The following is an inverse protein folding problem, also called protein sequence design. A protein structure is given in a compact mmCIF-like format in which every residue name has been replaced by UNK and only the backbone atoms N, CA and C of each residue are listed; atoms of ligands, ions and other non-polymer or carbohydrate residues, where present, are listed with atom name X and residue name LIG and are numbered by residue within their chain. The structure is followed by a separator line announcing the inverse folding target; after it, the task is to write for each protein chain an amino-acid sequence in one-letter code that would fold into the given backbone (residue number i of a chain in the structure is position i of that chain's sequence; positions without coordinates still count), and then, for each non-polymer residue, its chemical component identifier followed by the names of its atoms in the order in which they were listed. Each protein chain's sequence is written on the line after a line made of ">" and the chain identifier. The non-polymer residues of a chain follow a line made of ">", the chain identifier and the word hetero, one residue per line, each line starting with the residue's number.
data_IF_117775042263
#
_entry.id   IF_117775042263
#
_cell.length_a   1.000
_cell.length_b   1.000
_cell.length_c   1.000
_cell.angle_alpha   90.00
_cell.angle_beta   90.00
_cell.angle_gamma   90.00
#
_symmetry.space_group_name_H-M   'P 1'
#
loop_
_entity.id
_entity.type
_entity.pdbx_description
1 polymer ?
#
# COMPACT_ATOMS: atom_id res chain seq x y z
N UNK A 1 17.99 16.81 -12.05
CA UNK A 1 17.94 16.52 -10.59
C UNK A 1 16.25 16.69 -10.60
N UNK A 2 15.46 15.70 -10.37
CA UNK A 2 14.52 15.59 -10.15
C UNK A 2 13.73 16.14 -9.01
N UNK A 3 12.35 16.65 -8.36
CA UNK A 3 11.63 16.81 -7.77
C UNK A 3 11.74 16.29 -6.28
N UNK A 4 11.99 14.63 -6.75
CA UNK A 4 12.20 13.52 -5.38
C UNK A 4 13.44 13.77 -4.40
N UNK A 5 14.25 14.19 -5.40
CA UNK A 5 15.81 13.53 -5.05
C UNK A 5 16.18 13.60 -3.43
N UNK A 6 16.80 12.79 -3.30
CA UNK A 6 16.91 12.48 -1.41
C UNK A 6 15.78 12.19 -0.58
N UNK A 7 14.13 11.85 -1.24
CA UNK A 7 13.07 11.62 -1.00
C UNK A 7 13.32 9.78 -0.81
N UNK A 8 12.47 9.46 0.46
CA UNK A 8 12.41 8.11 0.91
C UNK A 8 10.85 8.22 0.92
N UNK A 9 10.81 7.01 -0.07
CA UNK A 9 9.10 6.68 -0.02
C UNK A 9 9.06 5.16 0.13
N UNK A 10 7.70 4.32 0.86
CA UNK A 10 7.52 3.07 0.97
C UNK A 10 6.61 3.07 0.54
N UNK A 11 6.14 2.36 -0.80
CA UNK A 11 4.93 1.70 -1.42
C UNK A 11 4.69 0.58 -1.47
N UNK A 12 3.58 0.44 -0.81
CA UNK A 12 2.87 -0.96 -1.04
C UNK A 12 1.98 -1.36 -2.07
N UNK A 13 1.65 -2.46 -1.98
CA UNK A 13 0.30 -2.87 -3.18
C UNK A 13 1.26 -3.11 -4.41
N UNK A 14 2.71 -2.90 -4.75
CA UNK A 14 2.98 -3.91 -6.19
C UNK A 14 2.94 -4.83 -6.52
N UNK A 15 1.40 -5.65 -7.16
CA UNK A 15 2.02 -6.75 -6.80
C UNK A 15 2.02 -7.52 -9.02
N UNK A 16 2.52 -6.66 -9.72
CA UNK A 16 1.92 -6.72 -10.88
C UNK A 16 3.00 -5.46 -11.75
N UNK A 17 3.81 -5.53 -12.96
CA UNK A 17 4.01 -4.02 -13.49
C UNK A 17 2.79 -3.46 -14.15
N UNK A 18 1.56 -3.97 -13.95
CA UNK A 18 0.30 -2.92 -14.19
C UNK A 18 -0.38 -2.65 -13.17
N UNK A 19 0.27 -2.81 -12.04
CA UNK A 19 -0.52 -2.36 -10.47
C UNK A 19 -0.52 -0.72 -10.68
N UNK A 20 -1.12 -0.07 -10.06
CA UNK A 20 -1.29 1.44 -9.83
C UNK A 20 -0.11 1.87 -8.96
N UNK A 21 0.01 1.17 -7.70
CA UNK A 21 1.29 1.01 -7.44
C UNK A 21 2.85 0.87 -8.13
N UNK A 22 3.04 0.12 -9.28
CA UNK A 22 4.27 0.03 -10.46
C UNK A 22 4.26 1.40 -10.51
N UNK A 23 3.60 1.72 -11.43
CA UNK A 23 3.31 3.41 -12.17
C UNK A 23 3.86 4.55 -11.03
N UNK A 24 3.49 4.54 -9.94
CA UNK A 24 3.66 5.39 -9.14
C UNK A 24 5.28 5.35 -8.33
N UNK A 25 6.02 4.04 -8.03
CA UNK A 25 6.74 3.73 -8.06
C UNK A 25 7.89 4.29 -9.34
N UNK A 26 7.39 3.80 -10.56
CA UNK A 26 8.10 4.38 -11.69
C UNK A 26 8.92 5.90 -12.22
N UNK A 27 7.14 6.78 -11.52
CA UNK A 27 7.38 8.49 -11.49
C UNK A 27 8.15 8.33 -10.36
N UNK A 28 8.15 8.27 -9.15
CA UNK A 28 8.82 8.53 -8.03
C UNK A 28 10.46 8.07 -8.21
N UNK A 29 11.04 7.44 -8.46
CA UNK A 29 11.86 6.76 -9.17
C UNK A 29 12.36 7.62 -10.15
N UNK A 30 12.04 7.97 -11.00
CA UNK A 30 12.34 8.94 -12.53
C UNK A 30 12.33 10.33 -11.83
N UNK A 31 12.12 10.58 -10.95
CA UNK A 31 12.28 12.15 -9.72
C UNK A 31 13.10 12.41 -9.44
N UNK A 32 13.82 10.82 -8.95
CA UNK A 32 15.08 10.53 -7.87
C UNK A 32 14.54 10.08 -6.16
N UNK A 33 13.74 9.66 -6.12
CA UNK A 33 13.33 9.33 -5.17
C UNK A 33 14.00 7.93 -4.69
N UNK A 34 14.74 7.50 -3.47
CA UNK A 34 15.16 6.27 -2.98
C UNK A 34 13.56 5.85 -2.47
N UNK A 35 13.29 4.41 -2.98
CA UNK A 35 11.96 3.63 -3.10
C UNK A 35 12.47 2.74 -1.82
N UNK A 36 11.22 2.07 -1.22
CA UNK A 36 10.94 0.64 -0.45
C UNK A 36 9.78 -0.04 -1.02
N UNK A 37 9.74 -1.59 -0.82
CA UNK A 37 8.28 -1.72 -1.15
C UNK A 37 7.75 -2.68 -0.10
N UNK A 38 6.48 -3.83 0.22
CA UNK A 38 5.86 -3.96 0.65
C UNK A 38 5.49 -5.28 -0.17
N UNK A 39 5.22 -6.40 0.43
CA UNK A 39 4.77 -7.79 -0.05
C UNK A 39 3.67 -8.28 1.02
N UNK A 40 2.69 -9.11 0.72
CA UNK A 40 1.88 -9.79 1.19
C UNK A 40 2.25 -11.26 1.29
N UNK A 41 2.45 -11.92 2.02
CA UNK A 41 2.90 -13.51 1.75
C UNK A 41 3.71 -13.87 1.07
N UNK A 42 4.55 -14.94 0.93
CA UNK A 42 5.74 -15.52 -0.06
C UNK A 42 5.45 -16.17 -1.27
N UNK A 43 4.10 -15.93 -1.60
CA UNK A 43 3.87 -16.28 -3.43
C UNK A 43 4.48 -15.11 -3.93
N UNK A 44 4.46 -13.37 -3.07
CA UNK A 44 4.39 -12.20 -3.80
C UNK A 44 6.50 -11.41 -3.50
N UNK A 45 6.91 -12.30 -2.78
CA UNK A 45 7.84 -12.07 -2.59
C UNK A 45 9.41 -11.57 -3.58
N UNK A 46 9.54 -12.95 -3.89
CA UNK A 46 10.16 -12.87 -5.39
C UNK A 46 10.20 -11.53 -6.33
N UNK A 47 8.88 -11.54 -6.80
CA UNK A 47 8.22 -10.59 -7.86
C UNK A 47 8.57 -9.29 -7.37
N UNK A 48 7.87 -9.17 -5.88
CA UNK A 48 8.40 -7.56 -5.52
C UNK A 48 9.66 -7.13 -5.43
N UNK A 49 10.54 -8.44 -4.92
CA UNK A 49 11.94 -8.14 -4.79
C UNK A 49 12.69 -7.91 -6.64
N UNK A 50 11.88 -8.80 -7.38
CA UNK A 50 11.95 -8.27 -8.56
C UNK A 50 12.14 -6.71 -9.68
N UNK A 51 11.12 -6.17 -9.34
CA UNK A 51 10.87 -5.18 -9.28
C UNK A 51 10.91 -3.84 -8.56
N UNK A 52 12.01 -3.89 -7.34
CA UNK A 52 12.19 -2.97 -6.57
C UNK A 52 13.73 -3.13 -6.94
N UNK A 53 14.32 -4.43 -7.68
CA UNK A 53 15.99 -4.25 -8.37
C UNK A 53 15.80 -3.24 -9.21
N UNK A 54 14.48 -3.14 -10.00
CA UNK A 54 14.64 -2.32 -11.56
C UNK A 54 14.33 -0.70 -11.17
N UNK A 55 14.11 -0.59 -9.73
CA UNK A 55 13.65 0.71 -8.89
C UNK A 55 15.26 1.11 -7.87
N UNK A 56 16.07 -0.09 -8.25
CA UNK A 56 17.75 0.18 -7.44
C UNK A 56 17.53 0.14 -5.91
N UNK A 57 16.81 -0.94 -5.44
CA UNK A 57 16.58 -0.93 -4.15
C UNK A 57 16.10 -2.32 -3.92
N UNK A 58 16.96 -2.55 -2.85
CA UNK A 58 16.43 -4.15 -1.73
C UNK A 58 15.66 -4.21 -0.77
N UNK A 59 15.34 -2.59 -0.90
CA UNK A 59 14.12 -2.55 0.86
C UNK A 59 12.79 -3.30 0.40
N UNK A 60 12.61 -4.25 0.81
CA UNK A 60 11.43 -5.00 0.32
C UNK A 60 11.04 -5.98 1.74
N UNK A 61 9.91 -5.61 1.89
CA UNK A 61 9.53 -6.21 4.02
C UNK A 61 8.13 -6.65 4.00
N UNK A 62 8.45 -7.69 4.49
CA UNK A 62 6.88 -8.82 4.71
C UNK A 62 5.85 -7.28 5.56
N UNK A 63 4.58 -7.45 5.13
CA UNK A 63 3.33 -6.87 5.89
C UNK A 63 2.16 -7.51 4.97
N UNK A 64 1.55 -8.11 5.89
CA UNK A 64 -0.04 -8.12 6.19
C UNK A 64 -0.44 -7.06 6.94
N UNK A 65 -1.38 -6.23 6.05
CA UNK A 65 -1.82 -5.25 6.67
C UNK A 65 -3.15 -6.07 7.60
N UNK A 66 -3.59 -6.84 7.93
CA UNK A 66 -4.83 -7.10 8.73
C UNK A 66 -4.04 -7.81 9.68
N UNK A 67 -2.82 -7.48 10.09
CA UNK A 67 -2.04 -7.83 11.15
C UNK A 67 -1.00 -6.15 11.64
N UNK A 68 -2.01 -6.16 12.85
CA UNK A 68 -1.03 -4.83 13.26
C UNK A 68 0.50 -4.88 13.71
N UNK A 69 0.80 -6.32 14.22
CA UNK A 69 2.16 -6.13 14.53
C UNK A 69 3.40 -6.66 13.24
N UNK A 70 2.55 -7.27 12.25
CA UNK A 70 3.45 -6.56 11.14
C UNK A 70 3.22 -5.08 10.25
N UNK A 71 2.60 -4.74 10.75
CA UNK A 71 2.88 -3.01 10.22
C UNK A 71 3.21 -1.93 10.62
N UNK A 72 3.53 -2.95 12.57
CA UNK A 72 4.59 -2.00 13.24
C UNK A 72 5.95 -2.68 12.91
N UNK A 73 6.31 -3.82 12.66
CA UNK A 73 7.67 -4.79 11.96
C UNK A 73 8.04 -3.48 10.82
N UNK A 74 7.19 -3.70 9.99
CA UNK A 74 7.24 -2.85 8.52
C UNK A 74 8.29 -1.59 9.06
N UNK A 75 7.85 -0.79 9.78
CA UNK A 75 8.10 0.86 10.11
C UNK A 75 9.27 0.22 11.31
N UNK A 76 9.98 -0.65 12.07
CA UNK A 76 11.03 -0.62 13.09
C UNK A 76 11.87 -1.36 12.10
N UNK A 77 12.02 -2.32 11.05
CA UNK A 77 13.04 -2.89 9.84
C UNK A 77 13.34 -1.66 9.29
N UNK A 78 12.52 -0.41 8.63
CA UNK A 78 12.41 0.62 7.84
C UNK A 78 13.39 1.50 8.42
N UNK A 79 13.26 1.75 9.99
CA UNK A 79 14.03 2.50 10.44
C UNK A 79 15.30 1.84 10.99
N UNK A 80 16.01 0.80 10.29
CA UNK A 80 17.61 0.44 10.54
C UNK A 80 18.25 1.03 9.18
N UNK A 81 17.01 0.84 8.27
CA UNK A 81 17.69 1.25 6.79
C UNK A 81 17.48 2.99 6.61
N UNK A 82 16.75 3.52 6.94
CA UNK A 82 16.35 5.07 6.88
C UNK A 82 16.31 6.01 7.91
N UNK A 83 16.89 6.83 8.08
CA UNK A 83 16.84 7.77 9.26
C UNK A 83 15.38 8.77 9.44
N UNK A 84 14.28 8.31 8.44
CA UNK A 84 13.50 8.98 8.27
C UNK A 84 12.25 8.77 7.29
N UNK A 85 11.48 8.87 6.89
CA UNK A 85 10.54 9.12 5.70
C UNK A 85 9.43 9.96 5.19
N UNK A 86 9.39 10.22 3.77
CA UNK A 86 9.31 11.37 3.44
C UNK A 86 7.90 11.41 2.64
N UNK A 87 7.46 9.62 2.23
CA UNK A 87 6.71 9.75 1.65
C UNK A 87 5.79 8.04 2.13
N UNK A 88 4.56 8.19 2.41
CA UNK A 88 3.95 6.41 2.29
C UNK A 88 2.98 6.19 1.19
N UNK A 89 2.76 5.23 0.29
CA UNK A 89 1.94 5.09 -1.03
C UNK A 89 1.11 3.68 -0.33
N UNK A 90 -0.10 4.34 0.03
CA UNK A 90 -0.99 2.83 0.48
C UNK A 90 -1.70 2.78 -0.84
N UNK A 91 -1.50 1.77 -1.42
CA UNK A 91 -2.01 1.38 -2.50
C UNK A 91 -2.75 -0.12 -2.37
N UNK A 92 -3.47 -0.39 -1.75
CA UNK A 92 -4.04 -1.80 -0.87
C UNK A 92 -5.44 -1.59 -0.97
N UNK A 93 -6.29 -2.30 -1.55
CA UNK A 93 -7.57 -2.75 -1.35
C UNK A 93 -7.87 -4.23 -1.55
N UNK A 94 -8.75 -4.97 -0.83
CA UNK A 94 -9.06 -6.37 -0.74
C UNK A 94 -10.88 -6.34 -0.53
N UNK A 95 -11.51 -7.24 -1.47
CA UNK A 95 -12.87 -7.68 -0.35
C UNK A 95 -12.59 -8.91 -0.82
N UNK A 96 -13.38 -9.99 -0.28
CA UNK A 96 -13.79 -11.43 -0.68
C UNK A 96 -14.83 -11.11 -1.85
N UNK A 97 -14.40 -12.38 -2.71
CA UNK A 97 -15.33 -12.58 -3.82
C UNK A 97 -16.73 -12.62 -3.90
N UNK A 98 -17.57 -12.84 -3.20
CA UNK A 98 -18.80 -12.73 -2.85
C UNK A 98 -18.95 -11.40 -2.28
N UNK A 99 -17.94 -10.78 -2.34
CA UNK A 99 -18.90 -9.09 -1.60
C UNK A 99 -18.65 -8.48 -2.94
N UNK A 100 -18.39 -8.55 -3.90
CA UNK A 100 -17.81 -7.95 -4.90
C UNK A 100 -18.60 -8.59 -6.58
N UNK A 101 -19.15 -9.29 -6.63
CA UNK A 101 -20.14 -10.52 -7.49
C UNK A 101 -21.78 -10.12 -7.38
N UNK A 102 -22.38 -9.93 -8.75
CA UNK A 102 -23.89 -10.47 -8.34
C UNK A 102 -24.29 -9.37 -8.05
N UNK A 103 -25.78 -8.88 -7.51
CA UNK A 103 -26.15 -7.61 -6.70
C UNK A 103 -25.37 -7.70 -5.04
N UNK A 104 -25.47 -6.51 -4.44
CA UNK A 104 -25.01 -6.11 -3.23
C UNK A 104 -25.66 -6.92 -2.26
N UNK A 105 -27.04 -7.33 -2.08
CA UNK A 105 -28.10 -7.82 -1.23
C UNK A 105 -27.59 -9.46 -1.14
N UNK A 106 -27.28 -10.32 -2.10
CA UNK A 106 -26.61 -11.44 -2.38
C UNK A 106 -25.51 -11.81 -1.89
N UNK A 107 -24.39 -11.29 -1.82
CA UNK A 107 -23.33 -11.24 -1.36
C UNK A 107 -22.92 -10.17 0.12
N UNK A 108 -23.96 -9.82 0.43
CA UNK A 108 -23.77 -8.79 1.95
C UNK A 108 -23.76 -9.93 2.78
N UNK A 109 -22.03 -10.02 3.79
CA UNK A 109 -21.93 -10.53 5.06
C UNK A 109 -21.60 -9.55 5.94
N UNK A 110 -21.68 -9.89 6.92
CA UNK A 110 -20.78 -9.24 8.30
C UNK A 110 -19.13 -9.23 7.93
N UNK A 111 -19.16 -10.46 7.83
CA UNK A 111 -17.49 -11.11 7.76
C UNK A 111 -17.14 -10.53 6.30
N UNK A 112 -17.51 -10.39 5.59
CA UNK A 112 -17.12 -9.72 4.00
C UNK A 112 -17.20 -8.70 3.92
N UNK A 113 -17.61 -7.61 4.88
CA UNK A 113 -17.80 -6.30 5.42
C UNK A 113 -16.97 -5.70 5.81
N UNK A 114 -16.56 -6.99 6.77
CA UNK A 114 -15.61 -6.33 7.88
C UNK A 114 -14.17 -6.96 7.47
N UNK A 115 -13.40 -7.27 6.73
CA UNK A 115 -12.72 -8.03 5.58
C UNK A 115 -12.31 -6.91 4.54
N UNK A 116 -13.20 -6.43 3.95
CA UNK A 116 -13.51 -5.57 3.00
C UNK A 116 -12.63 -3.95 3.62
N UNK A 117 -13.55 -3.56 5.00
CA UNK A 117 -12.97 -2.30 5.74
C UNK A 117 -11.99 -2.06 6.18
N UNK A 118 -11.67 -3.84 6.95
CA UNK A 118 -10.24 -3.84 7.70
C UNK A 118 -9.26 -3.71 6.58
N UNK A 119 -9.20 -4.39 5.69
CA UNK A 119 -7.88 -4.48 4.91
C UNK A 119 -8.06 -3.10 3.54
N UNK A 120 -8.85 -2.45 3.25
CA UNK A 120 -9.10 -1.36 2.61
C UNK A 120 -8.95 -0.20 3.05
N UNK A 121 -9.50 -0.15 4.03
CA UNK A 121 -9.79 1.37 5.13
C UNK A 121 -9.00 1.81 6.18
N UNK A 122 -9.28 0.58 6.94
CA UNK A 122 -8.57 0.77 8.10
C UNK A 122 -6.76 0.84 7.81
N UNK A 123 -6.29 0.19 7.27
CA UNK A 123 -5.27 -0.06 7.53
C UNK A 123 -4.41 0.93 6.98
N UNK A 124 -5.06 1.82 6.02
CA UNK A 124 -4.09 3.31 5.71
C UNK A 124 -4.02 3.95 7.04
N UNK A 125 -4.77 4.49 8.04
CA UNK A 125 -4.41 5.27 9.50
C UNK A 125 -3.46 4.26 10.06
N UNK A 126 -3.85 3.13 10.13
CA UNK A 126 -3.05 1.80 10.78
C UNK A 126 -1.82 2.24 10.62
N UNK A 127 -1.14 2.33 9.30
CA UNK A 127 -0.14 2.78 8.07
C UNK A 127 0.52 4.00 9.14
N UNK A 128 -0.26 4.84 8.18
CA UNK A 128 0.16 6.27 9.01
C UNK A 128 0.27 6.30 10.41
N UNK A 129 -0.43 5.56 11.50
CA UNK A 129 -0.14 5.91 12.63
C UNK A 129 1.14 5.16 12.83
N UNK A 130 1.85 4.19 12.59
CA UNK A 130 3.26 3.18 13.04
C UNK A 130 4.36 4.36 11.97
N UNK A 131 3.96 4.70 10.76
CA UNK A 131 5.10 5.82 10.04
C UNK A 131 5.09 6.89 10.95
N UNK A 132 4.14 7.39 11.65
CA UNK A 132 4.54 8.71 12.46
C UNK A 132 5.99 8.95 13.08
N UNK A 133 6.56 8.51 13.78
CA UNK A 133 7.43 8.93 14.04
C UNK A 133 8.74 8.82 13.28
N UNK A 134 9.02 8.11 11.93
CA UNK A 134 9.92 8.57 11.04
C UNK A 134 9.27 9.55 9.88
N UNK A 135 8.24 10.30 10.36
CA UNK A 135 7.81 10.65 9.13
C UNK A 135 7.59 12.45 9.74
N UNK A 136 7.39 12.96 11.06
CA UNK A 136 6.90 14.18 11.97
C UNK A 136 8.25 14.67 11.65
N UNK A 137 9.56 14.64 11.47
CA UNK A 137 10.67 15.41 11.26
C UNK A 137 10.84 15.66 10.06
N UNK A 138 10.42 15.15 8.86
CA UNK A 138 10.52 15.19 7.45
C UNK A 138 9.46 15.57 7.03
N UNK A 139 8.20 16.34 7.59
CA UNK A 139 6.98 16.75 6.26
C UNK A 139 6.56 16.00 5.52
N UNK A 140 6.56 14.77 6.10
CA UNK A 140 5.75 13.39 5.40
C UNK A 140 4.70 13.78 4.61
N UNK A 141 4.36 12.98 3.65
CA UNK A 141 3.34 13.10 3.07
C UNK A 141 2.62 11.65 2.50
N UNK A 142 1.33 11.54 3.03
CA UNK A 142 0.35 10.30 3.02
C UNK A 142 -0.39 10.41 1.72
N UNK A 143 -0.37 9.24 0.65
CA UNK A 143 -1.20 9.39 -0.13
C UNK A 143 -1.85 7.31 -0.31
N UNK A 144 -3.17 7.56 -0.36
CA UNK A 144 -3.85 6.17 -1.40
C UNK A 144 -4.38 6.97 -2.09
N UNK A 145 -5.20 5.55 -2.58
CA UNK A 145 -6.25 5.52 -3.74
C UNK A 145 -7.23 5.36 -3.31
N UNK A 146 -7.93 6.12 -4.29
CA UNK A 146 -9.96 5.63 -4.06
C UNK A 146 -9.72 5.54 -5.12
N UNK A 147 -11.62 5.09 -5.20
CA UNK A 147 -12.10 4.47 -6.55
C UNK A 147 -13.25 5.31 -6.61
N UNK A 148 -13.92 5.70 -8.11
CA UNK A 148 -15.05 6.08 -8.82
C UNK A 148 -16.30 5.53 -8.06
N UNK A 149 -16.30 4.25 -7.61
CA UNK A 149 -17.45 4.01 -6.82
C UNK A 149 -17.13 4.47 -5.12
N UNK A 150 -16.82 5.65 -4.76
CA UNK A 150 -16.65 5.94 -3.66
C UNK A 150 -18.24 7.40 -3.86
N UNK A 151 -18.05 7.57 -4.66
CA UNK A 151 -18.95 8.92 -5.50
C UNK A 151 -20.19 8.23 -6.30
N UNK A 152 -20.27 7.06 -7.07
CA UNK A 152 -21.35 6.28 -7.70
C UNK A 152 -21.46 5.02 -7.69
N UNK A 153 -22.61 4.43 -7.81
CA UNK A 153 -22.85 3.21 -8.04
C UNK A 153 -22.17 2.68 -9.24
N UNK A 154 -21.38 1.39 -8.92
CA UNK A 154 -20.78 0.45 -9.75
C UNK A 154 -21.12 -0.93 -9.59
N UNK A 155 -22.01 -1.57 -10.82
CA UNK A 155 -22.27 -2.27 -10.95
C UNK A 155 -21.48 -3.40 -10.49
N UNK A 156 -21.78 -3.94 -9.52
CA UNK A 156 -21.11 -5.78 -9.19
C UNK A 156 -19.67 -5.20 -8.49
N UNK A 157 -19.73 -3.96 -7.62
CA UNK A 157 -18.25 -3.32 -6.97
C UNK A 157 -18.84 -3.36 -5.64
N UNK A 158 -19.72 -3.22 -5.31
CA UNK A 158 -20.87 -3.45 -3.59
C UNK A 158 -20.13 -3.03 -2.90
N UNK A 159 -20.01 -4.22 -1.76
CA UNK A 159 -19.23 -3.47 -0.45
C UNK A 159 -18.08 -2.46 -1.25
N UNK A 160 -16.83 -2.59 -2.14
CA UNK A 160 -15.80 -1.93 -2.13
C UNK A 160 -16.36 -0.42 -2.96
N UNK A 161 -17.45 -0.72 -3.42
CA UNK A 161 -17.74 1.15 -3.46
C UNK A 161 -18.10 1.95 -2.21
#
# INVERSE_FOLDING_TARGET
>A
MGFLTGKRILITGVISDRSIAYGIAKCCHEQGAELAFTYVGDRFKERVTQYAAQFGTNIVLPCDVADDDQIDAVFKDLATQWDGLDGLVHSIGFAPREAISGELLDGLSREAFRIAHDISAYSFPAMAKAALPMMKERQGALLTLTYLGAERVVQNYNTMG
#
